data_IF_348335328452
#
_entry.id   IF_348335328452
#
_cell.length_a   1.000
_cell.length_b   1.000
_cell.length_c   1.000
_cell.angle_alpha   90.00
_cell.angle_beta   90.00
_cell.angle_gamma   90.00
#
_symmetry.space_group_name_H-M   'P 1'
#
loop_
_entity.id
_entity.type
_entity.pdbx_description
1 polymer ?
#
# COMPACT_ATOMS: atom_id res chain seq x y z
N UNK A 1 -50.55 -43.07 29.84
CA UNK A 1 -51.29 -44.38 29.39
C UNK A 1 -51.93 -43.00 27.82
N UNK A 2 -51.70 -44.11 27.03
CA UNK A 2 -51.81 -42.43 25.86
C UNK A 2 -53.17 -42.47 25.08
N UNK A 3 -53.16 -41.21 24.64
CA UNK A 3 -53.66 -41.95 22.85
C UNK A 3 -52.84 -41.37 21.82
N UNK A 4 -52.51 -42.69 21.34
CA UNK A 4 -52.01 -42.54 19.72
C UNK A 4 -52.75 -42.22 18.66
N UNK A 5 -52.39 -41.80 17.70
CA UNK A 5 -53.09 -41.65 16.05
C UNK A 5 -52.73 -40.33 15.77
N UNK A 6 -51.88 -40.29 14.26
CA UNK A 6 -51.82 -40.98 12.97
C UNK A 6 -50.72 -40.55 11.85
N UNK A 7 -49.96 -41.32 10.93
CA UNK A 7 -49.83 -40.32 9.99
C UNK A 7 -50.04 -39.67 8.77
N UNK A 8 -49.76 -38.97 8.07
CA UNK A 8 -50.29 -38.84 6.66
C UNK A 8 -49.10 -39.23 5.67
N UNK A 9 -48.88 -39.77 4.46
CA UNK A 9 -49.31 -39.69 3.33
C UNK A 9 -48.53 -38.89 2.57
N UNK A 10 -47.61 -40.01 1.20
CA UNK A 10 -46.98 -39.31 0.45
C UNK A 10 -47.84 -38.57 -0.67
N UNK A 11 -47.95 -37.42 -1.00
CA UNK A 11 -48.59 -36.27 -2.01
C UNK A 11 -46.88 -36.09 -2.88
N UNK A 12 -47.10 -36.61 -4.10
CA UNK A 12 -46.01 -35.54 -5.36
C UNK A 12 -46.37 -34.65 -5.46
N UNK A 13 -45.71 -33.09 -5.29
CA UNK A 13 -46.51 -32.09 -6.11
C UNK A 13 -45.60 -31.36 -6.53
N UNK A 14 -45.34 -32.00 -8.05
CA UNK A 14 -44.24 -30.83 -9.02
C UNK A 14 -44.67 -29.55 -8.62
N UNK A 15 -43.96 -29.01 -7.84
CA UNK A 15 -44.09 -27.05 -7.69
C UNK A 15 -42.87 -27.12 -9.23
N UNK A 16 -43.59 -26.69 -10.05
CA UNK A 16 -43.05 -25.40 -11.49
C UNK A 16 -42.46 -24.35 -10.73
N UNK A 17 -41.13 -24.51 -10.34
CA UNK A 17 -40.57 -23.10 -10.09
C UNK A 17 -39.61 -22.68 -10.65
N UNK A 18 -40.97 -21.36 -11.14
CA UNK A 18 -40.21 -19.98 -12.02
C UNK A 18 -38.95 -19.65 -11.68
N UNK A 19 -37.63 -19.99 -12.07
CA UNK A 19 -36.86 -19.35 -12.27
C UNK A 19 -36.69 -18.27 -12.33
N UNK A 20 -36.80 -17.50 -11.56
CA UNK A 20 -36.48 -15.96 -11.34
C UNK A 20 -35.02 -16.05 -11.51
N UNK A 21 -34.29 -15.59 -12.53
CA UNK A 21 -33.02 -15.11 -12.35
C UNK A 21 -32.02 -13.93 -11.21
N UNK A 22 -32.42 -14.51 -10.34
CA UNK A 22 -31.70 -13.56 -9.07
C UNK A 22 -30.04 -13.91 -9.46
N UNK A 23 -29.82 -12.99 -10.39
CA UNK A 23 -27.88 -13.05 -10.28
C UNK A 23 -28.05 -12.08 -9.13
N UNK A 24 -27.56 -13.00 -8.16
CA UNK A 24 -27.40 -12.24 -7.15
C UNK A 24 -25.45 -12.34 -7.24
N UNK A 25 -25.12 -11.01 -7.43
CA UNK A 25 -23.96 -10.55 -7.30
C UNK A 25 -23.99 -11.29 -5.69
N UNK A 26 -22.60 -12.15 -5.70
CA UNK A 26 -22.33 -12.29 -4.11
C UNK A 26 -21.10 -11.25 -4.78
N UNK A 27 -21.98 -10.20 -3.69
CA UNK A 27 -20.76 -9.32 -3.34
C UNK A 27 -19.62 -9.67 -2.62
N UNK A 28 -18.47 -9.72 -2.45
CA UNK A 28 -17.31 -10.26 -1.89
C UNK A 28 -17.60 -9.64 -0.57
N UNK A 29 -17.77 -10.15 0.73
CA UNK A 29 -17.68 -10.11 1.68
C UNK A 29 -16.60 -9.17 1.60
N UNK A 30 -16.57 -7.88 2.38
CA UNK A 30 -15.44 -7.04 2.98
C UNK A 30 -14.29 -7.78 3.45
N UNK A 31 -13.11 -7.60 2.92
CA UNK A 31 -12.12 -8.11 3.13
C UNK A 31 -12.03 -8.27 5.16
N UNK A 32 -11.51 -8.87 5.97
CA UNK A 32 -11.80 -8.83 7.17
C UNK A 32 -10.85 -7.52 7.34
N UNK A 33 -11.02 -6.82 8.32
CA UNK A 33 -9.82 -5.57 9.08
C UNK A 33 -8.65 -6.06 9.61
N UNK A 34 -7.52 -5.93 8.84
CA UNK A 34 -6.45 -6.46 9.51
C UNK A 34 -5.65 -5.38 10.96
N UNK A 35 -5.97 -5.65 11.96
CA UNK A 35 -5.70 -5.67 13.24
C UNK A 35 -4.64 -5.49 13.52
N UNK A 36 -4.03 -4.36 13.98
CA UNK A 36 -2.95 -4.36 14.64
C UNK A 36 -2.73 -4.88 16.18
N UNK A 37 -1.86 -5.33 16.57
CA UNK A 37 -1.65 -5.93 17.68
C UNK A 37 0.08 -5.48 17.93
N UNK A 38 -0.14 -4.65 19.44
CA UNK A 38 1.19 -3.98 19.97
C UNK A 38 2.31 -4.79 20.49
N UNK A 39 3.61 -5.15 20.38
CA UNK A 39 3.83 -6.05 20.99
C UNK A 39 5.65 -5.05 21.35
N UNK A 40 5.80 -5.14 22.84
CA UNK A 40 7.32 -4.96 23.38
C UNK A 40 8.03 -6.05 23.44
N UNK A 41 9.31 -6.11 22.84
CA UNK A 41 10.03 -6.97 23.16
C UNK A 41 11.56 -6.56 24.24
N UNK A 42 11.19 -7.66 25.34
CA UNK A 42 12.39 -7.03 25.82
C UNK A 42 13.53 -8.35 25.82
N UNK A 43 14.81 -8.02 25.81
CA UNK A 43 16.15 -9.18 25.52
C UNK A 43 17.20 -8.75 26.80
N UNK A 44 17.88 -10.09 26.64
CA UNK A 44 19.25 -10.09 27.90
C UNK A 44 20.31 -9.84 27.22
N UNK A 45 21.30 -9.28 27.31
CA UNK A 45 22.95 -8.93 27.64
C UNK A 45 23.27 -10.00 26.74
N UNK A 46 23.21 -11.34 27.04
CA UNK A 46 23.70 -12.64 26.39
C UNK A 46 22.83 -12.97 25.24
N UNK A 47 21.64 -12.30 25.27
CA UNK A 47 20.85 -12.71 23.65
C UNK A 47 21.24 -11.63 23.20
N UNK A 48 21.65 -10.36 23.35
CA UNK A 48 22.59 -9.24 22.43
C UNK A 48 23.57 -10.03 22.07
N UNK A 49 24.99 -10.02 22.77
CA UNK A 49 25.98 -10.70 22.35
C UNK A 49 25.74 -11.51 21.80
N UNK A 50 24.89 -12.93 21.84
CA UNK A 50 25.04 -13.92 20.41
C UNK A 50 24.32 -13.49 19.41
N UNK A 51 24.19 -12.22 19.27
CA UNK A 51 23.92 -11.98 17.56
C UNK A 51 24.97 -10.70 17.22
N UNK A 52 26.02 -10.49 18.29
CA UNK A 52 27.11 -9.10 17.66
C UNK A 52 26.85 -8.20 18.23
N UNK A 53 26.10 -7.75 18.88
CA UNK A 53 24.75 -6.51 19.59
C UNK A 53 23.94 -6.32 18.71
N UNK A 54 23.54 -7.24 18.20
CA UNK A 54 22.28 -6.53 17.42
C UNK A 54 21.42 -8.04 17.24
N UNK A 55 20.55 -8.12 18.50
CA UNK A 55 19.53 -8.52 18.70
C UNK A 55 18.22 -8.19 18.15
N UNK A 56 18.63 -6.92 18.57
CA UNK A 56 16.91 -6.03 17.51
C UNK A 56 16.76 -6.33 15.89
N UNK A 57 17.83 -6.82 15.00
CA UNK A 57 17.91 -7.45 14.15
C UNK A 57 17.06 -8.69 14.21
N UNK A 58 17.27 -10.02 14.97
CA UNK A 58 16.40 -11.22 15.29
C UNK A 58 15.42 -10.74 15.44
N UNK A 59 15.22 -9.93 16.59
CA UNK A 59 13.96 -9.38 17.24
C UNK A 59 12.86 -9.37 15.87
N UNK A 60 13.71 -8.69 15.01
CA UNK A 60 12.61 -7.88 13.98
C UNK A 60 12.37 -8.97 12.86
N UNK A 61 13.31 -9.70 12.90
CA UNK A 61 12.94 -11.23 12.04
C UNK A 61 11.88 -12.00 12.41
N UNK A 62 11.63 -12.51 13.89
CA UNK A 62 10.99 -13.09 14.39
C UNK A 62 9.49 -12.56 14.30
N UNK A 63 9.26 -11.18 14.33
CA UNK A 63 8.30 -10.48 14.65
C UNK A 63 7.76 -10.75 13.07
N UNK A 64 8.56 -10.57 11.88
CA UNK A 64 8.46 -10.43 10.60
C UNK A 64 7.44 -11.74 10.16
N UNK A 65 8.63 -13.21 10.89
CA UNK A 65 7.76 -14.51 10.21
C UNK A 65 6.78 -14.40 11.13
N UNK A 66 6.47 -13.88 12.32
CA UNK A 66 5.19 -14.08 12.74
C UNK A 66 3.88 -13.45 12.14
N UNK A 67 4.40 -12.15 11.51
CA UNK A 67 3.36 -11.49 10.73
C UNK A 67 3.21 -12.24 9.63
N UNK A 68 4.00 -12.96 9.05
CA UNK A 68 3.55 -14.01 7.51
C UNK A 68 2.95 -15.38 7.72
N UNK A 69 3.59 -15.24 8.95
CA UNK A 69 2.14 -16.75 9.44
C UNK A 69 1.00 -16.32 9.83
N UNK A 70 0.49 -15.38 9.49
CA UNK A 70 -0.78 -14.71 10.15
C UNK A 70 -1.49 -14.45 8.83
N UNK A 71 -0.42 -14.06 7.81
CA UNK A 71 -1.32 -13.88 6.59
C UNK A 71 -1.02 -15.33 6.00
N UNK A 72 0.01 -15.79 6.37
CA UNK A 72 -0.30 -17.15 5.38
C UNK A 72 -1.23 -18.03 5.73
N UNK A 73 -1.88 -17.74 6.97
CA UNK A 73 -2.90 -18.54 7.43
C UNK A 73 -4.48 -17.45 7.37
N UNK A 74 -3.99 -16.56 6.77
CA UNK A 74 -5.83 -16.15 6.61
C UNK A 74 -6.36 -15.11 7.92
N UNK A 75 -5.08 -15.20 8.80
CA UNK A 75 -5.55 -14.25 9.98
C UNK A 75 -5.18 -12.52 9.90
N UNK A 76 -6.82 -11.63 9.56
CA UNK A 76 -6.64 -10.72 9.78
C UNK A 76 -6.13 -9.50 10.99
N UNK A 77 -4.33 -10.28 11.31
CA UNK A 77 -3.81 -9.74 12.37
C UNK A 77 -2.54 -9.21 12.35
N UNK A 78 -1.76 -8.13 12.40
CA UNK A 78 -0.38 -7.82 12.27
C UNK A 78 0.19 -7.49 13.41
N UNK A 79 1.28 -7.56 13.97
CA UNK A 79 2.26 -7.75 15.46
C UNK A 79 3.13 -5.74 14.90
N UNK A 80 2.81 -4.95 15.67
CA UNK A 80 3.86 -4.46 15.59
C UNK A 80 4.94 -4.18 16.80
N UNK A 81 6.14 -4.25 16.31
CA UNK A 81 7.09 -3.77 17.56
C UNK A 81 6.71 -2.99 17.79
N UNK A 82 6.57 -2.09 18.62
CA UNK A 82 6.44 -1.11 19.46
C UNK A 82 7.78 -0.78 20.01
N UNK A 83 8.25 -1.47 20.69
CA UNK A 83 10.06 -1.11 21.07
C UNK A 83 10.26 -2.40 21.62
N UNK A 84 11.73 -2.09 21.51
CA UNK A 84 12.63 -3.58 21.80
C UNK A 84 13.54 -2.84 23.02
N UNK A 85 13.74 -3.48 24.35
CA UNK A 85 15.03 -2.73 25.16
C UNK A 85 15.83 -3.81 25.79
N UNK A 86 17.35 -3.72 26.15
CA UNK A 86 18.12 -4.96 26.56
C UNK A 86 17.44 -4.66 28.08
N UNK A 87 17.27 -5.70 28.79
CA UNK A 87 17.56 -5.92 30.31
C UNK A 87 18.08 -6.63 30.93
N UNK A 88 18.72 -6.63 32.12
CA UNK A 88 19.03 -7.21 33.40
C UNK A 88 18.65 -8.31 34.08
N UNK A 89 18.59 -9.71 33.19
CA UNK A 89 17.69 -10.69 33.37
C UNK A 89 19.20 -11.75 33.64
N UNK A 90 18.29 -12.93 34.62
CA UNK A 90 19.43 -13.83 35.13
C UNK A 90 19.24 -15.38 33.79
N UNK A 91 20.33 -15.50 33.21
CA UNK A 91 20.46 -16.73 32.11
C UNK A 91 20.67 -18.22 33.20
N UNK A 92 20.64 -18.10 34.03
CA UNK A 92 20.48 -19.52 35.33
C UNK A 92 18.72 -19.82 35.65
N UNK A 93 18.39 -18.95 35.55
CA UNK A 93 16.48 -19.19 35.47
C UNK A 93 15.73 -20.66 34.75
N UNK A 94 15.26 -21.37 35.25
CA UNK A 94 14.21 -22.14 34.42
C UNK A 94 13.83 -20.86 33.19
N UNK A 95 12.80 -21.45 31.94
CA UNK A 95 12.00 -20.75 31.21
C UNK A 95 10.77 -19.86 32.25
N UNK A 96 9.96 -21.31 32.79
CA UNK A 96 8.78 -20.98 33.54
C UNK A 96 9.34 -19.82 34.38
N UNK A 97 10.23 -19.88 35.37
CA UNK A 97 11.02 -18.64 36.39
C UNK A 97 10.64 -17.42 35.64
N UNK A 98 11.12 -17.26 34.42
CA UNK A 98 11.18 -16.16 34.11
C UNK A 98 10.12 -15.55 33.04
N UNK A 99 8.99 -16.45 33.01
CA UNK A 99 7.96 -15.83 32.54
C UNK A 99 7.06 -15.35 34.12
N UNK A 100 6.79 -16.32 34.84
CA UNK A 100 6.83 -16.12 36.18
C UNK A 100 7.50 -14.48 36.90
N UNK A 101 8.87 -14.63 36.63
CA UNK A 101 9.68 -13.14 36.76
C UNK A 101 9.43 -11.84 36.11
N UNK A 102 9.15 -11.99 34.53
CA UNK A 102 8.22 -11.13 34.11
C UNK A 102 7.21 -10.60 34.43
N UNK A 103 6.25 -11.36 34.66
CA UNK A 103 4.31 -11.25 35.20
C UNK A 103 4.86 -10.63 36.70
N UNK A 104 5.22 -11.26 37.30
CA UNK A 104 5.12 -11.10 38.92
C UNK A 104 5.98 -10.57 39.85
N UNK A 105 7.54 -10.56 38.81
CA UNK A 105 8.43 -10.28 39.57
C UNK A 105 9.25 -8.97 39.93
N UNK A 106 9.12 -8.22 41.05
CA UNK A 106 9.47 -6.93 41.03
C UNK A 106 9.81 -5.97 39.93
N UNK A 107 11.56 -6.19 40.26
CA UNK A 107 12.47 -5.26 39.28
C UNK A 107 12.15 -5.64 37.71
N UNK A 108 12.00 -7.12 37.01
CA UNK A 108 11.64 -7.33 35.95
C UNK A 108 10.11 -6.29 35.44
N UNK A 109 9.42 -7.00 36.30
CA UNK A 109 7.99 -6.68 36.18
C UNK A 109 7.76 -5.44 35.73
N UNK A 110 8.23 -4.83 36.95
CA UNK A 110 8.05 -3.02 37.11
C UNK A 110 8.75 -2.33 35.90
N UNK A 111 10.11 -2.90 35.49
CA UNK A 111 10.22 -2.62 34.10
C UNK A 111 9.45 -2.96 32.80
N UNK A 112 9.01 -4.13 32.62
CA UNK A 112 8.36 -4.40 31.44
C UNK A 112 6.73 -4.05 31.69
N UNK A 113 6.41 -3.67 32.75
CA UNK A 113 4.87 -2.55 33.20
C UNK A 113 5.09 -1.21 32.64
N UNK A 114 6.10 -0.59 32.83
CA UNK A 114 6.68 0.82 32.81
C UNK A 114 6.85 1.14 30.99
N UNK A 115 7.42 0.62 30.64
CA UNK A 115 7.85 0.19 29.17
C UNK A 115 6.62 -0.11 28.33
N UNK A 116 5.96 -1.03 28.35
CA UNK A 116 4.24 -1.45 28.55
C UNK A 116 3.60 -0.43 28.61
N UNK A 117 3.31 0.36 29.48
CA UNK A 117 2.58 1.77 29.28
C UNK A 117 2.93 2.86 28.20
N UNK A 118 4.43 2.88 28.58
CA UNK A 118 5.28 4.12 27.84
C UNK A 118 4.66 3.79 25.93
N UNK A 119 5.11 2.81 25.52
CA UNK A 119 4.81 2.21 24.57
C UNK A 119 3.13 1.71 23.80
N UNK A 120 2.54 1.38 25.06
CA UNK A 120 1.28 1.21 24.63
C UNK A 120 1.10 -0.50 24.23
N UNK A 121 2.32 -1.14 24.62
CA UNK A 121 2.20 -2.28 24.23
C UNK A 121 1.08 -3.63 24.75
N UNK A 122 -0.13 -3.91 23.64
CA UNK A 122 -0.65 -5.22 24.40
C UNK A 122 -0.12 -6.25 24.65
N UNK A 123 1.21 -6.74 23.53
CA UNK A 123 1.79 -7.98 24.66
C UNK A 123 3.32 -7.92 24.78
N UNK A 124 4.07 -8.37 26.14
CA UNK A 124 5.40 -8.39 25.81
C UNK A 124 6.18 -9.60 25.97
N UNK A 125 7.19 -9.99 25.61
CA UNK A 125 8.09 -10.71 25.53
C UNK A 125 9.22 -10.38 25.94
N UNK A 126 10.01 -11.64 26.48
CA UNK A 126 11.38 -11.68 27.02
C UNK A 126 11.84 -12.65 26.01
N UNK A 127 12.87 -12.49 25.73
CA UNK A 127 13.93 -12.81 24.62
C UNK A 127 15.49 -13.00 25.73
N UNK A 128 15.58 -14.72 25.76
CA UNK A 128 16.81 -14.10 26.31
C UNK A 128 17.50 -16.04 25.72
N UNK A 129 18.86 -16.33 25.86
CA UNK A 129 19.16 -17.82 25.36
C UNK A 129 18.47 -18.73 25.88
N UNK A 130 18.82 -20.13 24.79
CA UNK A 130 18.31 -21.42 25.74
C UNK A 130 19.28 -21.94 26.52
N UNK A 131 18.46 -22.12 27.73
CA UNK A 131 19.36 -21.92 28.92
C UNK A 131 19.36 -24.05 28.71
N UNK A 132 19.08 -24.76 28.13
CA UNK A 132 19.01 -26.40 28.42
C UNK A 132 17.85 -27.12 29.00
N UNK A 133 16.97 -26.01 29.32
CA UNK A 133 15.27 -26.73 29.91
C UNK A 133 14.98 -27.53 29.88
N UNK A 134 14.50 -27.44 28.19
CA UNK A 134 13.78 -28.27 27.44
C UNK A 134 12.48 -27.44 26.60
N UNK A 135 12.49 -26.18 27.33
CA UNK A 135 11.61 -25.32 26.67
C UNK A 135 12.44 -24.11 25.58
N UNK A 136 11.97 -24.17 24.86
CA UNK A 136 12.11 -22.70 23.89
C UNK A 136 11.23 -21.41 24.13
N UNK A 137 10.03 -21.48 24.77
CA UNK A 137 9.38 -20.73 25.30
C UNK A 137 8.06 -20.87 26.01
N UNK A 138 7.84 -20.06 26.79
CA UNK A 138 6.35 -20.45 28.03
C UNK A 138 5.42 -18.86 27.93
N UNK A 139 4.30 -19.12 28.10
CA UNK A 139 2.95 -18.15 28.02
C UNK A 139 2.04 -18.57 28.65
N UNK A 140 1.26 -17.64 28.87
CA UNK A 140 0.15 -17.62 30.14
C UNK A 140 -1.18 -17.81 28.70
N UNK A 141 -1.91 -18.68 28.99
CA UNK A 141 -2.72 -18.78 28.24
C UNK A 141 -4.47 -17.79 28.63
N UNK A 142 -4.64 -17.29 27.52
CA UNK A 142 -5.63 -16.08 27.78
C UNK A 142 -6.86 -16.85 27.55
N UNK A 143 -7.64 -16.16 28.18
CA UNK A 143 -9.21 -16.73 27.22
C UNK A 143 -9.89 -18.25 27.64
N UNK A 144 -9.26 -19.01 28.27
CA UNK A 144 -9.22 -20.46 28.84
C UNK A 144 -10.95 -20.73 29.22
N UNK A 145 -11.45 -21.65 28.18
CA UNK A 145 -12.42 -21.55 28.25
C UNK A 145 -14.34 -20.84 28.79
N UNK A 146 -13.06 -19.44 28.13
CA UNK A 146 -14.34 -18.39 27.84
C UNK A 146 -14.63 -17.82 26.15
N UNK A 147 -14.94 -18.61 25.40
CA UNK A 147 -15.52 -18.74 24.47
C UNK A 147 -15.40 -17.36 23.54
N UNK A 148 -14.05 -16.79 23.58
CA UNK A 148 -13.82 -15.40 22.77
C UNK A 148 -13.83 -13.94 23.85
N UNK A 149 -13.20 -14.80 24.67
CA UNK A 149 -14.03 -13.48 25.64
C UNK A 149 -12.77 -13.23 26.52
N UNK A 150 -11.95 -12.12 26.59
CA UNK A 150 -10.90 -11.61 27.18
C UNK A 150 -10.63 -10.53 28.00
N UNK A 151 -10.88 -10.52 29.08
CA UNK A 151 -10.69 -9.51 30.25
C UNK A 151 -9.11 -8.70 30.59
N UNK A 152 -9.58 -8.02 31.41
CA UNK A 152 -8.32 -7.26 32.24
C UNK A 152 -7.27 -8.09 33.01
N UNK A 153 -8.02 -9.46 33.64
CA UNK A 153 -7.18 -9.93 33.51
C UNK A 153 -6.77 -10.79 32.62
N UNK A 154 -6.95 -10.87 31.06
CA UNK A 154 -6.27 -11.59 30.37
C UNK A 154 -5.26 -10.48 29.96
N UNK A 155 -5.00 -9.22 30.05
CA UNK A 155 -4.33 -8.05 29.72
C UNK A 155 -3.19 -8.42 30.90
N UNK A 156 -3.54 -8.37 32.53
CA UNK A 156 -2.56 -8.28 33.31
C UNK A 156 -1.68 -9.43 33.03
N UNK A 157 -1.98 -10.61 32.17
CA UNK A 157 -0.72 -11.63 31.76
C UNK A 157 -0.95 -12.00 30.78
N UNK A 158 -0.76 -10.76 30.01
CA UNK A 158 -0.03 -10.65 28.31
C UNK A 158 1.30 -10.81 27.99
N UNK A 159 1.96 -12.11 29.01
CA UNK A 159 3.23 -11.92 28.81
C UNK A 159 4.03 -13.17 28.44
N UNK A 160 4.80 -13.17 27.93
CA UNK A 160 5.29 -14.55 27.05
C UNK A 160 7.26 -14.65 27.70
N UNK A 161 7.57 -15.84 27.59
CA UNK A 161 9.47 -15.70 27.31
C UNK A 161 9.28 -16.80 26.35
N UNK A 162 10.09 -16.50 25.37
CA UNK A 162 10.80 -17.00 24.27
C UNK A 162 12.55 -17.19 24.45
N UNK A 163 13.17 -18.07 23.97
CA UNK A 163 14.33 -18.68 23.80
C UNK A 163 14.96 -18.32 22.22
N UNK A 164 15.35 -17.11 22.32
CA UNK A 164 15.59 -16.50 21.12
C UNK A 164 16.72 -17.12 19.84
N UNK A 165 17.14 -18.00 20.17
CA UNK A 165 17.72 -19.04 19.47
C UNK A 165 17.36 -20.38 19.04
N UNK A 166 16.35 -20.44 19.38
CA UNK A 166 14.95 -21.34 18.90
C UNK A 166 14.19 -21.12 17.48
N UNK A 167 13.68 -22.17 17.08
CA UNK A 167 12.83 -21.68 16.00
C UNK A 167 11.82 -20.47 15.62
N UNK A 168 11.81 -20.10 14.56
CA UNK A 168 11.68 -18.86 14.31
C UNK A 168 10.06 -18.65 14.61
N UNK A 169 9.17 -19.78 14.52
CA UNK A 169 7.68 -19.99 14.80
C UNK A 169 7.58 -19.95 16.23
N UNK A 170 8.59 -20.12 17.33
CA UNK A 170 8.05 -19.70 18.61
C UNK A 170 7.55 -18.72 19.31
N UNK A 171 7.69 -17.47 18.93
CA UNK A 171 7.59 -16.38 19.25
C UNK A 171 5.52 -16.32 18.66
N UNK A 172 5.31 -16.89 17.39
CA UNK A 172 3.66 -16.79 17.16
C UNK A 172 2.87 -17.82 18.19
N UNK A 173 4.12 -19.07 18.62
CA UNK A 173 3.46 -19.89 18.84
C UNK A 173 2.72 -19.54 20.87
N UNK A 174 3.87 -18.85 21.45
CA UNK A 174 4.16 -18.37 22.68
C UNK A 174 2.64 -17.36 22.55
N UNK A 175 2.73 -16.16 21.71
CA UNK A 175 1.81 -15.09 21.53
C UNK A 175 0.22 -16.45 21.48
N UNK A 176 0.22 -16.82 20.86
CA UNK A 176 -0.97 -17.64 20.05
C UNK A 176 -1.46 -17.97 21.30
N UNK A 177 -0.61 -18.62 22.94
CA UNK A 177 -1.24 -18.58 23.80
C UNK A 177 -1.70 -17.82 24.91
N UNK A 178 -1.03 -16.49 24.70
CA UNK A 178 -2.00 -15.45 24.98
C UNK A 178 -2.74 -14.94 24.53
N UNK A 179 -3.14 -14.98 23.25
CA UNK A 179 -3.95 -14.95 22.58
C UNK A 179 -5.57 -16.17 22.76
N UNK A 180 -5.07 -17.23 23.26
CA UNK A 180 -6.07 -17.91 24.13
C UNK A 180 -5.93 -19.14 23.08
N UNK A 181 -4.74 -19.55 21.82
CA UNK A 181 -4.88 -20.82 21.78
C UNK A 181 -4.12 -22.01 22.35
N UNK A 182 -4.42 -23.10 22.22
CA UNK A 182 -4.08 -24.18 23.04
C UNK A 182 -2.98 -25.17 22.38
N UNK A 183 -2.43 -26.63 22.89
CA UNK A 183 -1.78 -26.70 21.77
C UNK A 183 -2.75 -28.09 21.34
N UNK A 184 -2.69 -28.62 20.20
CA UNK A 184 -2.89 -29.73 19.31
C UNK A 184 -4.58 -30.67 20.26
N UNK A 185 -5.60 -30.91 19.84
CA UNK A 185 -6.29 -31.67 20.26
C UNK A 185 -5.66 -32.79 20.98
N UNK A 186 -4.69 -33.71 20.30
CA UNK A 186 -4.01 -35.27 20.78
C UNK A 186 -2.99 -34.49 21.99
N UNK A 187 -2.46 -32.83 22.20
CA UNK A 187 -1.86 -32.98 23.23
C UNK A 187 -2.70 -32.20 24.48
N UNK A 188 -3.95 -31.63 23.71
CA UNK A 188 -4.41 -30.80 25.17
C UNK A 188 -5.87 -30.81 24.72
N UNK A 189 -6.78 -31.57 25.19
CA UNK A 189 -7.85 -32.19 24.32
C UNK A 189 -9.45 -31.03 25.17
N UNK A 190 -8.63 -30.12 26.18
CA UNK A 190 -9.79 -29.18 26.42
C UNK A 190 -10.08 -27.68 25.71
N UNK A 191 -8.99 -27.89 24.78
CA UNK A 191 -9.40 -26.46 23.81
C UNK A 191 -8.16 -25.46 24.34
N UNK A 192 -8.64 -24.30 23.94
CA UNK A 192 -8.31 -22.71 24.29
C UNK A 192 -9.16 -21.89 24.73
N UNK A 193 -9.43 -20.47 24.08
CA UNK A 193 -10.92 -20.11 24.45
C UNK A 193 -11.90 -20.34 24.05
N UNK A 194 -11.98 -21.24 22.66
CA UNK A 194 -12.90 -22.02 22.13
C UNK A 194 -12.29 -23.82 22.35
N UNK A 195 -13.40 -24.87 21.91
CA UNK A 195 -12.83 -25.59 21.78
C UNK A 195 -11.77 -25.98 20.64
N UNK A 196 -12.36 -25.13 19.15
CA UNK A 196 -11.53 -25.50 18.58
C UNK A 196 -10.14 -24.78 18.11
N UNK A 197 -10.13 -23.89 19.44
CA UNK A 197 -8.64 -22.80 19.61
C UNK A 197 -7.69 -23.84 19.57
N UNK A 198 -6.88 -24.61 18.37
CA UNK A 198 -5.90 -25.56 18.94
C UNK A 198 -5.40 -25.95 17.51
N UNK A 199 -3.63 -26.50 17.70
CA UNK A 199 -3.54 -26.69 16.73
C UNK A 199 -3.96 -27.68 15.96
N UNK A 200 -3.24 -28.13 15.12
CA UNK A 200 -3.75 -29.14 14.31
C UNK A 200 -2.41 -30.04 13.77
N UNK A 201 -2.43 -31.24 13.00
CA UNK A 201 -1.18 -32.09 12.75
C UNK A 201 -2.25 -33.46 12.11
N UNK A 202 -1.13 -33.80 11.11
CA UNK A 202 -1.33 -35.16 10.47
C UNK A 202 0.15 -36.15 10.59
N UNK A 203 -0.13 -37.08 10.74
CA UNK A 203 1.02 -38.24 11.93
C UNK A 203 2.58 -38.24 10.21
N UNK A 204 3.25 -38.19 10.16
CA UNK A 204 4.43 -38.18 9.52
C UNK A 204 4.34 -37.20 8.14
N UNK A 205 3.54 -36.33 8.48
CA UNK A 205 3.10 -34.80 7.65
C UNK A 205 3.69 -33.60 7.97
N UNK A 206 2.91 -33.07 8.55
CA UNK A 206 2.93 -31.64 9.14
C UNK A 206 2.55 -31.74 10.59
N UNK A 207 2.51 -30.67 11.48
CA UNK A 207 1.53 -30.06 12.27
C UNK A 207 1.85 -28.16 12.55
N UNK A 208 0.97 -27.77 12.38
CA UNK A 208 0.67 -26.25 12.72
C UNK A 208 1.41 -25.84 13.72
N UNK A 209 1.29 -24.19 13.68
CA UNK A 209 2.57 -23.52 14.57
C UNK A 209 2.17 -23.81 16.12
N UNK A 210 1.05 -24.41 16.59
CA UNK A 210 1.07 -24.68 17.94
C UNK A 210 0.34 -25.92 17.81
N UNK A 211 1.04 -26.70 17.25
CA UNK A 211 1.01 -28.38 17.67
C UNK A 211 2.86 -28.55 17.68
N UNK A 212 2.51 -29.91 18.74
CA UNK A 212 4.52 -30.39 18.68
C UNK A 212 4.93 -31.55 17.51
N UNK A 213 6.14 -31.03 16.92
CA UNK A 213 6.09 -32.08 16.35
C UNK A 213 6.81 -33.30 16.67
N UNK A 214 7.16 -34.08 17.59
CA UNK A 214 7.34 -35.06 18.51
C UNK A 214 5.78 -36.15 18.72
N UNK A 215 4.92 -34.72 18.89
CA UNK A 215 3.68 -35.76 19.15
C UNK A 215 3.23 -36.10 17.78
N UNK A 216 3.45 -36.45 16.60
CA UNK A 216 2.66 -36.44 15.41
C UNK A 216 4.08 -37.51 14.33
N UNK A 217 5.01 -36.93 15.17
CA UNK A 217 6.48 -37.41 13.81
C UNK A 217 6.57 -36.90 12.81
N UNK A 218 5.82 -35.83 12.84
CA UNK A 218 6.20 -35.16 11.53
C UNK A 218 6.92 -32.77 11.99
N UNK A 219 6.78 -32.62 10.67
CA UNK A 219 7.79 -31.20 10.63
C UNK A 219 6.11 -29.97 10.06
N UNK A 220 6.79 -28.96 11.30
CA UNK A 220 6.12 -28.21 11.41
C UNK A 220 6.01 -26.83 10.23
N UNK A 221 4.74 -26.79 9.45
CA UNK A 221 4.35 -25.72 8.59
C UNK A 221 4.24 -24.44 9.57
N UNK A 222 4.60 -23.10 8.70
CA UNK A 222 4.50 -22.26 8.86
C UNK A 222 2.95 -21.33 9.20
N UNK A 223 1.91 -22.42 9.74
CA UNK A 223 1.00 -21.91 9.67
C UNK A 223 0.28 -22.41 10.60
N UNK A 224 -0.99 -21.13 11.33
CA UNK A 224 -1.68 -21.82 12.66
C UNK A 224 -2.98 -22.58 12.08
N UNK A 225 -3.80 -23.34 12.53
CA UNK A 225 -4.97 -24.29 11.78
C UNK A 225 -6.06 -23.41 11.62
N UNK A 226 -5.91 -23.67 10.38
CA UNK A 226 -7.41 -23.40 9.33
C UNK A 226 -7.77 -24.33 8.51
N UNK A 227 -9.24 -24.86 8.57
CA UNK A 227 -9.58 -25.72 7.66
C UNK A 227 -10.17 -25.28 6.53
N UNK A 228 -9.95 -23.93 6.03
CA UNK A 228 -9.99 -23.62 4.77
C UNK A 228 -8.92 -23.61 4.11
N UNK A 229 -7.68 -24.00 4.41
CA UNK A 229 -6.82 -23.92 4.03
C UNK A 229 -6.06 -25.56 3.38
N UNK A 230 -5.01 -26.10 2.79
CA UNK A 230 -3.76 -26.45 2.70
C UNK A 230 -2.80 -26.76 3.35
N UNK A 231 -2.68 -28.14 3.72
CA UNK A 231 -1.11 -27.58 4.79
C UNK A 231 -0.33 -29.65 3.57
N UNK A 232 0.38 -29.35 3.09
CA UNK A 232 1.17 -30.38 2.07
C UNK A 232 0.20 -31.23 1.58
N UNK A 233 -0.88 -30.82 1.15
CA UNK A 233 -1.79 -31.59 0.12
C UNK A 233 -3.29 -32.13 1.14
N UNK A 234 -2.90 -31.51 2.42
CA UNK A 234 -4.39 -31.94 3.43
C UNK A 234 -4.84 -30.60 4.37
N UNK A 235 -6.13 -30.61 4.55
CA UNK A 235 -6.74 -29.94 5.36
C UNK A 235 -5.52 -29.02 6.48
N UNK A 236 -5.61 -28.59 6.88
CA UNK A 236 -4.83 -27.19 7.65
C UNK A 236 -5.38 -27.21 9.23
N UNK A 237 -6.20 -27.78 9.15
CA UNK A 237 -7.35 -27.74 10.69
C UNK A 237 -8.52 -28.45 10.20
N UNK A 238 -9.13 -28.92 11.27
CA UNK A 238 -10.37 -29.16 11.21
C UNK A 238 -11.76 -28.49 11.46
N UNK A 239 -13.17 -28.79 10.83
CA UNK A 239 -13.82 -27.57 10.98
C UNK A 239 -14.50 -27.52 12.29
N UNK A 240 -14.81 -26.01 12.74
CA UNK A 240 -14.68 -26.02 13.95
C UNK A 240 -16.68 -26.45 14.47
N UNK A 241 -16.95 -26.73 13.72
CA UNK A 241 -18.44 -27.59 13.88
C UNK A 241 -17.96 -29.19 14.70
N UNK A 242 -17.02 -29.67 13.96
CA UNK A 242 -16.64 -30.54 14.94
C UNK A 242 -16.05 -30.44 16.26
N UNK A 243 -16.91 -30.99 16.91
CA UNK A 243 -16.64 -31.10 18.81
C UNK A 243 -16.07 -32.00 19.24
N UNK A 244 -15.40 -32.78 18.18
CA UNK A 244 -14.57 -33.56 19.20
C UNK A 244 -13.54 -33.36 18.51
N UNK A 245 -12.95 -32.97 17.10
CA UNK A 245 -11.78 -32.90 16.19
C UNK A 245 -11.54 -31.54 16.23
N UNK A 246 -12.90 -30.20 16.11
CA UNK A 246 -12.31 -29.02 15.70
C UNK A 246 -10.96 -28.41 16.25
N UNK A 247 -10.38 -28.32 15.28
CA UNK A 247 -9.13 -27.39 15.73
C UNK A 247 -8.92 -26.00 13.81
N UNK A 248 -9.31 -24.96 14.57
CA UNK A 248 -9.67 -23.81 13.67
C UNK A 248 -8.73 -22.50 14.77
N UNK A 249 -7.74 -22.31 14.50
CA UNK A 249 -7.13 -21.23 15.61
C UNK A 249 -7.45 -20.15 14.62
N UNK A 250 -7.25 -20.08 13.83
CA UNK A 250 -7.40 -18.91 12.45
C UNK A 250 -8.98 -17.93 13.08
N UNK A 251 -10.04 -18.48 13.07
CA UNK A 251 -11.55 -18.47 13.71
C UNK A 251 -10.78 -17.66 15.17
N UNK A 252 -10.24 -18.57 15.87
CA UNK A 252 -10.38 -18.04 17.21
C UNK A 252 -9.52 -16.59 17.11
N UNK A 253 -8.69 -16.32 17.02
CA UNK A 253 -7.40 -15.17 16.43
C UNK A 253 -8.27 -14.52 15.75
N UNK A 254 -9.39 -14.52 14.61
CA UNK A 254 -10.02 -13.91 13.77
C UNK A 254 -11.33 -12.68 14.65
N UNK A 255 -11.52 -13.83 15.45
CA UNK A 255 -12.68 -13.66 16.86
C UNK A 255 -12.63 -12.96 17.63
N UNK A 256 -11.15 -12.96 18.19
CA UNK A 256 -10.37 -12.24 19.84
C UNK A 256 -9.82 -11.06 19.19
N UNK A 257 -9.40 -10.75 17.55
CA UNK A 257 -8.31 -9.94 17.38
C UNK A 257 -8.36 -8.29 18.06
N UNK A 258 -9.38 -7.66 17.99
CA UNK A 258 -10.43 -6.30 18.51
C UNK A 258 -10.03 -6.35 19.63
N UNK A 259 -10.47 -7.40 20.95
CA UNK A 259 -9.85 -7.45 22.21
C UNK A 259 -8.24 -7.28 22.76
N UNK A 260 -7.95 -8.11 21.63
CA UNK A 260 -6.66 -8.61 22.08
C UNK A 260 -5.65 -7.50 21.57
N UNK A 261 -6.17 -6.45 20.81
CA UNK A 261 -5.10 -5.09 20.33
C UNK A 261 -5.82 -4.00 21.32
N UNK A 262 -6.86 -4.46 22.18
CA UNK A 262 -7.23 -3.19 23.16
C UNK A 262 -6.20 -3.19 24.22
N UNK A 263 -6.02 -4.38 24.70
CA UNK A 263 -5.18 -4.04 25.97
C UNK A 263 -4.44 -2.97 26.87
N UNK A 264 -3.62 -2.13 25.72
CA UNK A 264 -3.13 -0.61 26.08
C UNK A 264 -3.74 -0.05 24.99
N UNK A 265 -3.82 1.32 25.05
CA UNK A 265 -4.25 2.31 23.71
C UNK A 265 -2.78 2.62 23.32
N UNK A 266 -2.82 2.24 22.02
CA UNK A 266 -1.60 2.57 21.49
C UNK A 266 -0.77 3.72 21.25
N UNK A 267 0.38 4.09 21.89
CA UNK A 267 1.26 5.02 21.86
C UNK A 267 2.50 5.67 20.97
N UNK A 268 2.65 4.52 20.29
CA UNK A 268 3.73 4.40 18.97
C UNK A 268 2.97 5.42 18.12
N UNK A 269 4.18 6.17 17.44
CA UNK A 269 3.29 6.88 16.17
C UNK A 269 2.96 5.73 14.92
N UNK A 270 2.42 5.82 14.49
CA UNK A 270 1.66 5.20 13.45
C UNK A 270 3.23 4.94 12.26
N UNK A 271 3.58 3.84 12.19
CA UNK A 271 4.84 3.79 11.02
C UNK A 271 3.87 4.30 10.24
N UNK A 272 4.69 5.33 9.45
CA UNK A 272 4.14 6.26 8.60
C UNK A 272 3.35 5.60 7.58
N UNK A 273 1.95 5.81 7.28
CA UNK A 273 1.19 4.94 5.63
C UNK A 273 2.03 5.00 4.83
N UNK A 274 2.35 3.91 3.86
CA UNK A 274 3.52 3.65 2.74
C UNK A 274 2.46 5.12 1.91
N UNK A 275 3.07 5.41 1.19
CA UNK A 275 3.13 6.57 0.61
C UNK A 275 3.85 6.71 -0.58
N UNK A 276 3.33 6.91 -1.89
CA UNK A 276 3.96 7.51 -2.96
C UNK A 276 3.52 8.35 -3.78
N UNK A 277 4.01 9.42 -4.21
CA UNK A 277 3.72 10.82 -4.92
C UNK A 277 4.35 11.25 -6.02
N UNK A 278 3.85 10.56 -7.19
CA UNK A 278 4.54 11.22 -8.10
C UNK A 278 4.35 12.29 -9.00
N UNK A 279 5.28 13.32 -9.01
CA UNK A 279 5.27 14.99 -9.72
C UNK A 279 4.96 14.55 -10.94
N UNK A 280 3.45 15.70 -11.06
CA UNK A 280 3.48 16.30 -12.60
C UNK A 280 4.79 16.18 -13.44
N UNK A 281 5.06 16.26 -14.81
CA UNK A 281 5.95 16.43 -15.46
C UNK A 281 5.79 18.06 -16.28
N UNK A 282 6.78 19.13 -15.93
CA UNK A 282 6.04 20.08 -16.14
C UNK A 282 5.71 20.46 -17.72
N UNK A 283 5.93 19.19 -18.43
CA UNK A 283 5.61 19.48 -20.02
C UNK A 283 5.76 18.19 -20.91
N UNK A 284 4.96 17.50 -21.61
CA UNK A 284 4.92 16.29 -22.49
C UNK A 284 5.11 17.24 -23.87
N UNK A 285 6.09 16.23 -24.73
CA UNK A 285 6.29 16.21 -26.21
C UNK A 285 6.28 15.19 -26.30
N UNK A 286 5.33 14.61 -27.75
CA UNK A 286 5.59 13.19 -27.60
C UNK A 286 6.99 13.03 -28.83
N UNK A 287 7.13 12.08 -28.37
CA UNK A 287 8.55 11.69 -28.79
C UNK A 287 9.59 12.08 -28.28
N UNK A 288 9.60 13.04 -27.27
CA UNK A 288 10.63 13.49 -26.42
C UNK A 288 10.87 12.44 -25.21
N UNK A 289 12.44 12.38 -24.62
CA UNK A 289 12.06 11.80 -23.14
C UNK A 289 11.56 12.87 -21.94
N UNK A 290 11.32 12.19 -21.19
CA UNK A 290 11.07 13.18 -19.69
C UNK A 290 11.51 12.42 -18.83
N UNK A 291 12.40 12.97 -17.72
CA UNK A 291 12.06 12.38 -16.60
C UNK A 291 10.91 12.46 -15.20
N UNK A 292 11.06 11.23 -15.16
CA UNK A 292 9.62 11.18 -13.84
C UNK A 292 10.46 10.88 -13.15
N UNK A 293 9.85 11.45 -11.84
CA UNK A 293 10.08 11.33 -10.23
C UNK A 293 8.87 11.51 -9.43
N UNK A 294 9.60 11.02 -8.25
CA UNK A 294 8.41 10.51 -6.98
C UNK A 294 9.37 10.87 -5.50
N UNK A 295 8.65 11.06 -4.57
CA UNK A 295 9.31 10.67 -3.71
C UNK A 295 7.96 9.21 -2.80
N UNK A 296 8.33 8.88 -2.06
CA UNK A 296 7.87 7.38 -1.63
C UNK A 296 8.22 7.24 -0.06
N UNK A 297 7.78 6.54 0.96
CA UNK A 297 8.02 6.58 2.17
C UNK A 297 7.34 4.93 2.65
N UNK A 298 7.96 3.78 3.19
CA UNK A 298 7.53 2.94 3.59
C UNK A 298 7.00 1.76 2.52
N UNK A 299 7.66 2.05 1.05
CA UNK A 299 7.62 1.35 -0.16
C UNK A 299 9.24 0.69 -1.02
N UNK A 300 9.02 -0.44 -0.71
CA UNK A 300 10.46 -1.21 -1.61
C UNK A 300 10.20 -0.85 -2.94
N UNK A 301 9.40 -0.83 -3.71
CA UNK A 301 9.58 -0.83 -5.56
C UNK A 301 8.15 -0.22 -6.25
N UNK A 302 8.62 0.79 -6.97
CA UNK A 302 7.92 1.34 -7.81
C UNK A 302 7.20 0.92 -9.08
N UNK A 303 6.05 1.00 -9.40
CA UNK A 303 5.47 0.74 -10.96
C UNK A 303 5.35 1.73 -11.01
N UNK A 304 5.21 1.94 -12.45
CA UNK A 304 4.83 3.39 -13.25
C UNK A 304 4.26 2.95 -14.44
N UNK A 305 2.60 4.14 -14.59
CA UNK A 305 1.66 2.99 -15.94
C UNK A 305 1.01 4.56 -16.42
N UNK A 306 0.79 4.51 -17.32
CA UNK A 306 0.32 5.53 -18.43
C UNK A 306 -1.18 4.94 -18.66
N UNK A 307 -2.39 6.19 -18.86
CA UNK A 307 -3.18 5.88 -19.86
C UNK A 307 -3.10 7.12 -20.80
N UNK A 308 -4.25 7.13 -21.94
CA UNK A 308 -4.78 8.05 -22.72
C UNK A 308 -5.94 8.64 -22.48
N UNK A 309 -6.35 10.03 -23.40
CA UNK A 309 -7.64 9.91 -23.82
C UNK A 309 -7.19 11.16 -24.89
N UNK A 310 -8.65 11.84 -25.23
CA UNK A 310 -8.57 12.65 -26.27
C UNK A 310 -9.37 13.70 -25.46
N UNK A 311 -9.43 14.84 -25.70
CA UNK A 311 -10.28 16.27 -25.23
C UNK A 311 -11.21 16.40 -26.07
N UNK A 312 -12.60 16.48 -25.77
CA UNK A 312 -13.74 17.42 -27.00
C UNK A 312 -14.68 17.82 -26.13
N UNK A 313 -15.02 18.92 -26.44
CA UNK A 313 -15.89 19.91 -25.68
C UNK A 313 -15.30 20.03 -23.89
N UNK A 314 -14.20 20.16 -23.80
CA UNK A 314 -14.12 20.08 -22.26
C UNK A 314 -14.29 18.51 -21.51
N UNK A 315 -14.63 17.80 -22.40
CA UNK A 315 -14.62 16.34 -21.54
C UNK A 315 -13.95 15.33 -21.88
N UNK A 316 -13.57 14.55 -21.75
CA UNK A 316 -12.16 13.25 -21.71
C UNK A 316 -13.17 12.05 -22.81
N UNK A 317 -12.53 11.49 -24.03
CA UNK A 317 -13.13 10.58 -24.58
C UNK A 317 -12.56 9.65 -24.99
N UNK A 318 -12.89 8.19 -24.78
CA UNK A 318 -11.77 7.07 -24.91
C UNK A 318 -10.82 6.97 -24.36
N UNK A 319 -11.10 7.00 -22.48
CA UNK A 319 -9.77 6.93 -21.84
C UNK A 319 -9.36 5.71 -22.39
N UNK A 320 -7.85 5.05 -22.61
CA UNK A 320 -7.58 4.31 -22.42
C UNK A 320 -7.39 2.86 -21.17
N UNK A 321 -7.13 1.61 -20.84
CA UNK A 321 -6.56 0.84 -20.05
C UNK A 321 -5.16 1.52 -19.66
N UNK A 322 -4.77 1.34 -18.23
CA UNK A 322 -3.13 1.42 -18.12
C UNK A 322 -2.53 0.48 -18.72
N UNK A 323 -1.23 1.09 -19.13
CA UNK A 323 -0.22 0.41 -19.94
C UNK A 323 1.36 0.85 -18.90
N UNK A 324 1.61 -0.44 -18.63
CA UNK A 324 3.34 -0.12 -18.04
C UNK A 324 3.85 0.24 -18.81
N UNK A 325 4.92 1.46 -17.76
CA UNK A 325 6.11 2.51 -18.61
C UNK A 325 6.96 1.56 -17.98
N UNK A 326 6.93 1.02 -16.77
CA UNK A 326 8.35 0.55 -15.77
C UNK A 326 7.47 -0.13 -14.80
N UNK A 327 8.70 -0.96 -14.81
CA UNK A 327 7.88 -2.29 -13.25
C UNK A 327 9.61 -2.31 -12.32
N UNK A 328 8.93 -2.53 -11.40
CA UNK A 328 10.37 -2.59 -10.23
C UNK A 328 11.14 -1.62 -9.91
N UNK A 329 11.18 -0.78 -9.85
CA UNK A 329 11.73 0.54 -9.70
C UNK A 329 12.23 1.05 -7.80
N UNK A 330 13.58 0.84 -7.61
CA UNK A 330 14.38 0.70 -6.24
C UNK A 330 14.47 2.96 -6.40
N UNK A 331 14.30 3.13 -7.35
CA UNK A 331 14.86 4.58 -6.87
C UNK A 331 14.03 5.73 -6.61
N UNK A 332 13.83 6.98 -7.35
CA UNK A 332 12.88 7.93 -7.34
C UNK A 332 13.13 8.95 -8.62
N UNK A 333 13.45 8.08 -9.53
CA UNK A 333 13.09 8.49 -11.45
C UNK A 333 13.24 7.63 -12.11
N UNK A 334 12.94 7.74 -13.50
CA UNK A 334 13.28 7.51 -14.71
C UNK A 334 12.87 7.98 -15.56
N UNK A 335 13.77 7.60 -16.19
CA UNK A 335 13.45 8.60 -18.02
C UNK A 335 12.92 7.45 -18.88
N UNK A 336 12.00 8.63 -19.35
CA UNK A 336 10.15 7.99 -20.39
C UNK A 336 10.35 8.79 -21.44
N UNK A 337 10.25 7.45 -22.60
CA UNK A 337 9.50 8.67 -24.19
C UNK A 337 8.12 8.70 -24.24
N UNK A 338 7.87 9.65 -24.44
CA UNK A 338 6.24 10.44 -24.28
C UNK A 338 5.81 9.55 -25.76
N UNK A 339 4.59 8.67 -26.11
CA UNK A 339 4.53 8.28 -26.97
C UNK A 339 3.84 9.28 -27.85
N UNK A 340 3.99 8.89 -29.40
CA UNK A 340 3.16 9.22 -30.31
C UNK A 340 2.18 8.80 -30.40
N UNK A 341 0.84 9.94 -30.17
CA UNK A 341 -0.72 10.03 -29.83
C UNK A 341 -1.13 10.60 -31.38
N UNK A 342 -2.05 9.69 -31.96
CA UNK A 342 -2.49 10.37 -33.31
C UNK A 342 -3.90 10.83 -32.62
N UNK A 343 -4.38 11.37 -31.48
CA UNK A 343 -5.67 11.56 -31.21
C UNK A 343 -5.41 13.86 -31.43
N UNK A 344 -6.38 13.80 -31.85
CA UNK A 344 -6.40 15.03 -31.64
C UNK A 344 -6.82 15.82 -30.38
N UNK A 345 -6.34 16.24 -30.09
CA UNK A 345 -5.61 17.10 -28.60
C UNK A 345 -5.76 15.85 -27.63
N UNK A 346 -4.31 15.24 -27.66
CA UNK A 346 -4.40 14.28 -26.94
C UNK A 346 -4.09 14.62 -25.28
N UNK A 347 -4.52 13.57 -24.20
CA UNK A 347 -4.16 13.95 -22.94
C UNK A 347 -3.83 13.00 -22.47
N UNK A 348 -2.63 12.64 -21.33
CA UNK A 348 -2.38 11.24 -20.51
C UNK A 348 -2.52 11.57 -19.16
N UNK A 349 -2.39 10.84 -18.59
CA UNK A 349 -2.41 10.18 -17.02
C UNK A 349 -1.41 9.64 -16.97
N UNK A 350 -0.43 9.56 -15.77
CA UNK A 350 0.71 9.04 -15.13
C UNK A 350 0.01 8.47 -13.74
N UNK A 351 0.28 7.59 -13.56
CA UNK A 351 0.49 6.42 -12.23
C UNK A 351 1.82 5.57 -11.44
N UNK A 352 2.00 5.97 -10.21
CA UNK A 352 2.98 5.56 -9.07
C UNK A 352 2.21 4.86 -8.52
N UNK A 353 2.34 2.93 -8.60
CA UNK A 353 1.96 2.13 -7.38
C UNK A 353 3.20 1.98 -6.83
N UNK A 354 3.22 1.51 -5.33
CA UNK A 354 4.19 1.74 -4.81
C UNK A 354 4.18 0.07 -3.78
N UNK A 355 5.30 -1.08 -3.73
CA UNK A 355 5.05 -1.80 -3.36
C UNK A 355 5.79 -2.35 -1.91
N UNK A 356 5.54 -3.26 -1.20
CA UNK A 356 6.41 -3.49 0.06
C UNK A 356 7.18 -4.69 -0.38
N UNK A 357 8.11 -4.78 0.77
CA UNK A 357 9.30 -6.24 0.48
C UNK A 357 8.69 -7.35 -0.59
N UNK A 358 7.20 -7.19 -0.02
CA UNK A 358 6.82 -8.75 -0.49
C UNK A 358 5.68 -8.83 -1.81
N UNK A 359 5.83 -7.37 -2.30
CA UNK A 359 5.11 -7.29 -3.93
C UNK A 359 3.70 -6.82 -3.36
N UNK A 360 3.11 -6.62 -2.50
CA UNK A 360 2.01 -6.29 -1.88
C UNK A 360 1.91 -4.72 -2.18
N UNK A 361 0.80 -4.04 -3.37
CA UNK A 361 0.51 -2.53 -3.33
C UNK A 361 0.04 -2.08 -1.71
N UNK A 362 0.42 -1.22 -1.90
CA UNK A 362 0.59 -0.44 -0.51
C UNK A 362 0.19 0.71 -0.71
N UNK A 363 0.47 1.58 -2.11
CA UNK A 363 0.26 2.99 -1.77
C UNK A 363 0.13 3.29 -3.30
N UNK A 364 -0.42 4.17 -3.85
CA UNK A 364 -0.25 4.52 -5.55
C UNK A 364 -1.22 6.08 -5.28
N UNK A 365 -0.32 6.89 -6.59
CA UNK A 365 -0.63 8.08 -6.76
C UNK A 365 -1.03 7.97 -8.28
N UNK A 366 -1.90 8.80 -8.43
CA UNK A 366 -2.33 9.16 -10.20
C UNK A 366 -2.15 10.81 -10.38
N UNK A 367 -1.07 11.13 -11.50
CA UNK A 367 -0.92 12.72 -11.88
C UNK A 367 -2.55 13.55 -12.32
N UNK A 368 -2.31 14.31 -12.51
CA UNK A 368 -3.24 15.36 -13.52
C UNK A 368 -3.67 14.53 -14.68
N UNK A 369 -4.65 14.76 -14.91
CA UNK A 369 -4.74 15.14 -16.76
C UNK A 369 -3.55 16.15 -17.10
N UNK A 370 -2.18 15.28 -18.07
CA UNK A 370 -1.61 16.24 -18.59
C UNK A 370 -1.61 16.81 -20.11
N UNK A 371 -1.45 17.63 -20.61
CA UNK A 371 -1.37 18.09 -21.87
C UNK A 371 -0.42 17.09 -22.68
N UNK A 372 -0.37 16.88 -23.86
CA UNK A 372 0.64 16.08 -24.56
C UNK A 372 0.60 17.29 -26.00
N UNK A 373 1.84 17.21 -26.57
CA UNK A 373 1.72 18.46 -27.24
C UNK A 373 2.64 17.76 -28.71
N UNK A 374 2.45 17.70 -29.55
CA UNK A 374 3.67 17.76 -30.51
C UNK A 374 4.30 18.25 -31.21
N UNK A 375 4.13 19.84 -31.33
CA UNK A 375 4.87 20.64 -31.21
C UNK A 375 4.97 21.84 -30.34
N UNK A 376 5.71 22.31 -30.33
CA UNK A 376 6.30 24.18 -29.54
C UNK A 376 6.84 24.76 -30.03
N UNK A 377 6.71 26.30 -29.94
CA UNK A 377 7.27 27.81 -30.51
C UNK A 377 7.02 28.50 -28.92
N UNK A 378 8.49 28.94 -28.49
CA UNK A 378 8.25 30.48 -27.76
C UNK A 378 9.20 31.50 -28.41
N UNK A 379 8.78 32.78 -28.28
CA UNK A 379 8.79 33.93 -29.03
C UNK A 379 9.52 34.54 -28.19
N UNK A 380 10.92 34.44 -28.38
CA UNK A 380 11.75 36.12 -27.46
C UNK A 380 10.56 37.28 -27.48
N UNK A 381 11.21 38.07 -26.10
CA UNK A 381 10.66 39.25 -25.85
C UNK A 381 10.72 40.40 -27.20
N UNK A 382 10.05 40.38 -27.70
CA UNK A 382 10.26 41.54 -28.94
C UNK A 382 10.31 43.52 -28.30
N UNK A 383 10.26 43.61 -26.98
CA UNK A 383 10.36 45.02 -26.25
C UNK A 383 9.46 45.64 -26.87
N UNK A 384 9.70 46.92 -26.79
CA UNK A 384 9.21 48.34 -27.44
C UNK A 384 8.89 48.12 -28.96
N UNK A 385 7.72 48.49 -29.56
CA UNK A 385 8.01 48.23 -31.11
C UNK A 385 8.25 49.81 -31.57
N UNK A 386 8.72 50.33 -32.33
CA UNK A 386 8.12 51.86 -33.08
C UNK A 386 7.80 51.66 -34.81
N UNK A 387 6.34 52.35 -34.71
CA UNK A 387 6.02 52.14 -36.13
C UNK A 387 7.28 53.05 -37.38
N UNK A 388 6.96 51.96 -38.49
CA UNK A 388 7.87 52.06 -39.24
C UNK A 388 9.44 51.49 -39.61
N UNK A 389 9.42 50.59 -38.27
CA UNK A 389 11.24 50.10 -37.76
C UNK A 389 11.19 48.64 -38.52
N UNK A 390 12.58 48.19 -39.01
CA UNK A 390 12.52 46.67 -38.27
C UNK A 390 12.67 46.26 -37.30
N UNK A 391 11.52 45.11 -36.91
CA UNK A 391 12.04 44.46 -35.45
C UNK A 391 12.43 43.09 -35.68
N UNK A 392 13.08 42.43 -35.52
CA UNK A 392 13.67 40.61 -35.85
C UNK A 392 12.54 40.18 -34.90
N UNK A 393 11.93 39.39 -35.55
CA UNK A 393 10.61 38.22 -34.63
C UNK A 393 11.63 37.15 -34.24
N UNK A 394 12.25 36.55 -33.42
CA UNK A 394 12.91 35.46 -32.77
C UNK A 394 12.07 34.37 -32.36
N UNK A 395 12.29 33.04 -32.62
CA UNK A 395 11.65 32.10 -31.65
C UNK A 395 12.65 30.76 -31.51
N UNK A 396 12.33 30.48 -30.75
CA UNK A 396 12.37 28.52 -30.50
C UNK A 396 12.04 27.40 -30.50
N UNK A 397 11.86 26.83 -31.28
CA UNK A 397 10.91 25.77 -31.78
C UNK A 397 11.72 24.22 -31.29
N UNK A 398 10.28 23.14 -30.96
CA UNK A 398 10.41 21.56 -31.09
C UNK A 398 9.66 21.30 -32.30
N UNK A 399 9.60 20.05 -32.64
CA UNK A 399 8.39 19.55 -33.68
C UNK A 399 7.66 20.02 -34.53
N UNK A 400 8.53 21.39 -34.73
CA UNK A 400 7.89 22.61 -35.85
C UNK A 400 8.77 22.54 -36.88
N UNK A 401 8.24 22.54 -38.27
CA UNK A 401 9.41 22.18 -39.52
C UNK A 401 9.43 23.19 -39.93
N UNK A 402 7.85 24.26 -40.03
CA UNK A 402 7.66 25.81 -40.90
C UNK A 402 6.49 26.71 -39.91
N UNK A 403 6.75 27.78 -40.04
CA UNK A 403 6.20 28.97 -39.28
C UNK A 403 5.66 29.99 -40.03
N UNK A 404 3.83 29.78 -39.88
CA UNK A 404 3.11 30.92 -40.24
C UNK A 404 2.91 31.98 -39.41
N UNK A 405 3.71 33.35 -39.70
CA UNK A 405 4.02 34.57 -38.59
C UNK A 405 2.82 35.72 -39.14
N UNK A 406 1.95 36.16 -37.98
CA UNK A 406 0.94 36.76 -38.57
C UNK A 406 0.79 38.07 -37.29
N UNK A 407 0.53 39.87 -37.51
CA UNK A 407 0.66 40.15 -36.46
C UNK A 407 -1.42 41.09 -36.69
N UNK A 408 -1.39 41.34 -35.39
CA UNK A 408 -2.42 42.60 -34.99
C UNK A 408 -2.13 43.82 -34.42
N UNK A 409 -3.18 45.11 -34.86
CA UNK A 409 -2.97 46.19 -34.29
C UNK A 409 -3.98 46.31 -33.45
N UNK A 410 -4.11 47.51 -32.57
CA UNK A 410 -4.80 48.20 -31.95
C UNK A 410 -4.11 49.35 -31.57
N UNK A 411 -5.79 50.49 -31.55
CA UNK A 411 -5.79 51.78 -31.05
C UNK A 411 -7.05 52.45 -30.31
N UNK A 412 -6.72 53.07 -29.51
CA UNK A 412 -7.64 54.40 -29.04
C UNK A 412 -8.65 55.19 -30.18
N UNK A 413 -9.79 54.50 -30.60
CA UNK A 413 -10.70 55.70 -31.22
C UNK A 413 -12.21 56.12 -30.51
N UNK A 414 -12.03 57.58 -29.88
CA UNK A 414 -13.68 57.68 -29.51
C UNK A 414 -13.58 56.83 -28.10
N UNK A 415 -12.61 57.16 -27.18
CA UNK A 415 -12.69 56.47 -26.19
C UNK A 415 -12.43 55.30 -25.88
N UNK A 416 -12.39 54.33 -26.96
CA UNK A 416 -12.87 53.28 -26.93
C UNK A 416 -11.20 51.80 -27.95
N UNK A 417 -11.13 50.95 -27.12
CA UNK A 417 -10.25 50.19 -27.77
C UNK A 417 -10.29 49.31 -29.50
N UNK A 418 -9.49 50.07 -30.07
CA UNK A 418 -10.46 49.27 -31.66
C UNK A 418 -9.09 48.43 -32.34
N UNK A 419 -9.76 47.06 -32.20
CA UNK A 419 -8.80 45.55 -32.71
C UNK A 419 -8.76 45.91 -34.20
N UNK A 420 -7.81 45.78 -35.08
CA UNK A 420 -7.95 45.02 -36.26
C UNK A 420 -8.34 43.87 -36.16
N UNK A 421 -9.34 43.83 -37.50
CA UNK A 421 -10.92 42.63 -37.68
C UNK A 421 -9.87 41.84 -38.08
N UNK A 422 -8.67 41.50 -39.24
CA UNK A 422 -7.99 40.47 -39.18
C UNK A 422 -6.67 40.57 -39.08
N UNK A 423 -6.19 39.00 -38.76
CA UNK A 423 -4.65 39.31 -39.03
C UNK A 423 -3.52 39.41 -40.47
N UNK A 424 -3.06 39.89 -40.30
CA UNK A 424 -2.21 40.60 -41.09
C UNK A 424 -0.63 39.55 -41.38
N UNK A 425 -0.81 38.90 -42.10
CA UNK A 425 0.27 37.94 -42.58
C UNK A 425 1.58 38.60 -42.72
N UNK A 426 3.07 37.88 -42.33
CA UNK A 426 4.30 38.64 -42.06
C UNK A 426 4.52 37.89 -43.00
N UNK A 427 4.93 36.50 -43.12
CA UNK A 427 5.83 35.38 -43.47
C UNK A 427 4.74 33.82 -43.80
N UNK A 428 4.87 33.61 -44.01
CA UNK A 428 3.63 31.86 -44.79
C UNK A 428 5.04 30.93 -44.63
N UNK A 429 4.65 29.67 -44.59
CA UNK A 429 5.57 28.32 -44.48
C UNK A 429 7.33 28.52 -44.30
N UNK A 430 7.76 29.56 -43.18
CA UNK A 430 8.88 29.79 -43.15
C UNK A 430 9.64 29.06 -42.32
N UNK A 431 10.96 28.73 -43.34
CA UNK A 431 11.63 28.07 -42.04
C UNK A 431 12.91 28.41 -41.76
N UNK A 432 13.01 28.75 -40.01
CA UNK A 432 14.19 29.04 -39.56
C UNK A 432 13.72 29.72 -38.00
N UNK A 433 14.34 30.45 -37.73
CA UNK A 433 14.01 30.80 -35.98
C UNK A 433 14.01 32.22 -36.00
N UNK A 434 14.67 33.15 -36.97
CA UNK A 434 14.10 34.71 -36.69
C UNK A 434 13.44 35.09 -38.25
N UNK A 435 12.88 36.28 -37.56
CA UNK A 435 12.00 36.63 -39.29
C UNK A 435 12.12 38.26 -38.86
N UNK A 436 12.33 38.87 -39.59
CA UNK A 436 12.63 40.61 -40.13
C UNK A 436 11.83 41.17 -39.98
N UNK A 437 10.77 42.24 -39.50
CA UNK A 437 9.05 42.19 -39.57
C UNK A 437 9.29 43.88 -39.36
N UNK A 438 8.56 44.50 -41.13
CA UNK A 438 8.33 45.86 -40.70
C UNK A 438 7.36 46.24 -39.73
N UNK A 439 7.71 46.69 -39.14
CA UNK A 439 6.33 47.12 -37.87
C UNK A 439 5.49 48.06 -38.88
N UNK A 440 4.55 47.85 -38.28
CA UNK A 440 3.29 49.15 -39.51
C UNK A 440 3.42 50.38 -38.26
N UNK A 441 2.97 51.04 -38.84
CA UNK A 441 2.72 53.10 -38.44
C UNK A 441 1.33 52.99 -38.47
N UNK A 442 0.79 52.78 -36.82
CA UNK A 442 -0.15 52.62 -36.49
C UNK A 442 -1.12 54.09 -36.29
N UNK A 443 -1.25 55.15 -36.94
CA UNK A 443 -1.78 56.48 -36.59
C UNK A 443 -3.48 56.21 -35.68
N UNK A 444 -3.18 57.19 -34.38
CA UNK A 444 -3.94 57.00 -33.35
C UNK A 444 -3.40 57.09 -31.77
N UNK A 445 -4.37 57.32 -30.82
CA UNK A 445 -3.68 57.28 -29.45
C UNK A 445 -3.58 55.93 -29.29
N UNK A 446 -2.42 55.74 -28.23
CA UNK A 446 -1.86 54.23 -27.71
C UNK A 446 -1.46 52.95 -28.82
N UNK A 447 -1.56 53.30 -29.62
CA UNK A 447 -1.34 52.01 -30.78
C UNK A 447 -0.27 50.51 -30.15
N UNK A 448 -1.06 49.31 -30.38
CA UNK A 448 -0.42 48.24 -29.76
C UNK A 448 -0.66 47.54 -30.75
N UNK A 449 0.59 46.41 -31.12
CA UNK A 449 0.32 45.09 -32.02
C UNK A 449 0.73 43.78 -30.72
N UNK A 450 0.19 43.08 -31.48
CA UNK A 450 0.52 41.76 -31.05
C UNK A 450 1.03 40.57 -32.67
N UNK A 451 1.32 40.05 -32.05
CA UNK A 451 1.97 38.62 -32.97
C UNK A 451 1.61 37.14 -32.84
N UNK A 452 1.22 36.61 -33.63
CA UNK A 452 1.43 35.45 -33.33
C UNK A 452 1.60 34.49 -34.76
N UNK A 453 2.51 33.25 -33.87
CA UNK A 453 3.33 32.73 -34.77
C UNK A 453 2.52 30.66 -34.50
N UNK A 454 2.50 30.64 -35.90
CA UNK A 454 1.71 29.08 -36.05
C UNK A 454 2.60 28.44 -36.72
N UNK A 455 3.14 27.28 -36.41
CA UNK A 455 3.80 26.04 -36.58
C UNK A 455 3.43 24.68 -36.90
N UNK A 456 3.71 24.57 -37.86
CA UNK A 456 3.53 23.26 -38.78
C UNK A 456 4.62 22.14 -38.37
N UNK A 457 4.20 20.89 -38.95
CA UNK A 457 5.10 19.22 -38.69
C UNK A 457 5.36 19.27 -40.25
N UNK A 458 6.25 18.69 -40.55
CA UNK A 458 6.24 18.33 -41.80
C UNK A 458 5.19 17.68 -42.93
N UNK A 459 4.06 17.20 -42.23
CA UNK A 459 2.86 17.45 -43.16
C UNK A 459 1.84 17.69 -43.37
N UNK A 460 2.39 19.32 -42.62
CA UNK A 460 1.51 20.55 -43.10
C UNK A 460 0.81 20.54 -41.65
N UNK A 461 0.36 19.68 -40.78
CA UNK A 461 -0.65 19.63 -39.75
C UNK A 461 0.00 21.10 -38.56
N UNK A 462 -0.53 21.84 -38.17
CA UNK A 462 -0.82 22.85 -37.01
C UNK A 462 0.01 22.09 -35.66
N UNK A 463 0.90 21.85 -35.02
CA UNK A 463 1.39 21.16 -34.17
C UNK A 463 1.49 22.19 -32.85
N UNK A 464 1.67 23.37 -32.87
CA UNK A 464 1.87 24.53 -32.25
C UNK A 464 1.24 25.79 -32.77
N UNK A 465 0.81 26.99 -31.43
CA UNK A 465 0.25 28.05 -31.71
C UNK A 465 0.24 29.16 -30.63
N UNK A 466 1.25 29.68 -30.96
CA UNK A 466 1.70 30.70 -29.71
C UNK A 466 1.29 32.11 -29.96
N UNK A 467 0.85 33.10 -29.32
CA UNK A 467 0.95 34.46 -29.77
C UNK A 467 1.08 35.43 -28.26
N UNK A 468 2.16 36.67 -28.45
CA UNK A 468 2.81 37.46 -27.81
C UNK A 468 1.33 38.27 -27.03
N UNK A 469 1.72 39.21 -26.20
CA UNK A 469 1.33 40.12 -25.68
C UNK A 469 0.96 41.20 -26.33
N UNK A 470 0.21 42.16 -25.81
CA UNK A 470 -0.45 43.35 -26.76
C UNK A 470 1.07 43.91 -26.47
N UNK A 471 2.01 44.40 -26.70
CA UNK A 471 3.31 45.58 -27.45
C UNK A 471 2.61 47.42 -27.96
N UNK A 472 3.60 47.36 -27.20
CA UNK A 472 2.87 48.89 -27.42
C UNK A 472 3.98 49.27 -28.92
N UNK A 473 3.32 50.55 -29.75
CA UNK A 473 3.58 50.92 -30.65
C UNK A 473 4.22 52.65 -30.29
N UNK A 474 5.68 53.03 -30.49
CA UNK A 474 5.87 54.24 -29.93
C UNK A 474 6.10 55.13 -31.73
#
# INVERSE_FOLDING_TARGET
MTPQRSAPVRTALAVLTLALGATGFAGSAPAAEIVTVDLLVLYTPAADARYGGNAEARIQHVVAVANQIYEDSQVPLRLRLVHSEEVSYSETRSSSRALDDLTRGHSLHDRAARLRDRYGADFVTLMRPYVGDGVCGIAWLGGYNRPGVFTQWDAAYAYSHVSINCSDSVLTHELGHNMGLSHSRRQNPGGGTFPHSVGHGVDGLFVTVMAYESAFGARRVHKVSNPALSCSGEPCGVDQGNRDLGADAAHSLQYARRQLAGYRPTVAPAAPSPEVSLADPARLLAGETVDLSWTSQGVSTVDLAVRTARMKKGRRRGVSAWSTVASDLAGSGHTWTVPLLTNARPVLQLRATGYDENGLEVASHATGWLAVHEGEIVVADLGPLVGGQNADIDWTSRGVTSVDIEYRTSRIRKGSRKVSRRWSTIVEDFDGASCPWDVPDVRGRKPKAKVRITGRNANGDVVAVTTTGWMNLR
#
